data_IF_436491921118
#
_entry.id   IF_436491921118
#
_cell.length_a   1.000
_cell.length_b   1.000
_cell.length_c   1.000
_cell.angle_alpha   90.00
_cell.angle_beta   90.00
_cell.angle_gamma   90.00
#
_symmetry.space_group_name_H-M   'P 1'
#
loop_
_entity.id
_entity.type
_entity.pdbx_description
1 polymer ?
#
# COMPACT_ATOMS: atom_id res chain seq x y z
N UNK A 1 -14.03 -5.32 17.90
CA UNK A 1 -14.12 -5.19 16.97
C UNK A 1 -13.23 -4.25 16.47
N UNK A 2 -12.71 -2.95 16.87
CA UNK A 2 -12.63 -1.70 17.30
C UNK A 2 -10.66 -2.08 16.95
N UNK A 3 -9.93 -2.87 17.68
CA UNK A 3 -9.01 -3.36 17.52
C UNK A 3 -8.33 -3.82 15.77
N UNK A 4 -9.16 -5.02 15.67
CA UNK A 4 -9.19 -5.52 14.51
C UNK A 4 -9.08 -4.34 13.28
N UNK A 5 -9.64 -3.36 13.52
CA UNK A 5 -9.74 -2.32 12.83
C UNK A 5 -8.45 -1.38 12.43
N UNK A 6 -7.68 -1.03 13.79
CA UNK A 6 -6.51 -0.30 13.60
C UNK A 6 -5.39 -1.18 13.14
N UNK A 7 -5.25 -2.72 12.97
CA UNK A 7 -4.48 -3.22 12.58
C UNK A 7 -4.51 -3.42 11.54
N UNK A 8 -5.39 -3.45 10.37
CA UNK A 8 -6.04 -3.43 9.16
C UNK A 8 -5.70 -1.76 8.42
N UNK A 9 -5.47 -0.90 9.22
CA UNK A 9 -5.05 1.05 9.07
C UNK A 9 -4.03 0.49 8.66
N UNK A 10 -3.27 0.41 10.18
CA UNK A 10 -1.94 0.23 10.25
C UNK A 10 -0.92 -0.47 8.98
N UNK A 11 -1.71 -1.67 9.21
CA UNK A 11 -1.04 -2.66 7.53
C UNK A 11 -1.25 -1.63 6.28
N UNK A 12 -2.50 -1.49 6.35
CA UNK A 12 -2.58 -0.48 4.94
C UNK A 12 -1.48 0.77 4.94
N UNK A 13 -1.42 1.51 5.73
CA UNK A 13 -0.39 2.73 5.64
C UNK A 13 1.06 2.26 5.80
N UNK A 14 1.45 1.13 6.36
CA UNK A 14 2.61 0.67 6.20
C UNK A 14 2.98 -0.02 4.49
N UNK A 15 1.74 -0.67 3.92
CA UNK A 15 1.41 -0.83 2.45
C UNK A 15 1.75 0.67 1.64
N UNK A 16 1.33 1.39 2.32
CA UNK A 16 1.08 3.04 1.41
C UNK A 16 2.55 3.70 1.66
N UNK A 17 3.28 3.71 2.40
CA UNK A 17 4.94 3.68 2.59
C UNK A 17 5.44 3.20 1.81
N UNK A 18 5.56 1.69 1.68
CA UNK A 18 6.17 0.73 0.74
C UNK A 18 6.14 1.16 -0.88
N UNK A 19 4.67 1.66 -1.04
CA UNK A 19 4.44 2.03 -2.47
C UNK A 19 4.63 3.44 -2.61
N UNK A 20 5.06 4.26 -1.84
CA UNK A 20 5.66 5.42 -2.11
C UNK A 20 6.93 5.20 -2.22
N UNK A 21 7.52 4.44 -1.62
CA UNK A 21 9.10 4.05 -1.84
C UNK A 21 9.74 3.76 -2.59
N UNK A 22 8.77 2.52 -3.59
CA UNK A 22 8.39 2.40 -5.05
C UNK A 22 8.44 3.05 -6.44
N UNK A 23 7.74 4.11 -5.79
CA UNK A 23 7.04 5.09 -6.72
C UNK A 23 8.28 6.56 -6.56
N UNK A 24 8.94 6.57 -5.99
CA UNK A 24 10.10 7.40 -5.83
C UNK A 24 11.17 7.02 -6.23
N UNK A 25 11.19 6.03 -6.36
CA UNK A 25 11.82 4.70 -7.03
C UNK A 25 12.04 4.81 -8.62
N UNK A 26 10.55 4.40 -9.05
CA UNK A 26 10.41 4.97 -10.38
C UNK A 26 10.25 5.78 -10.89
N UNK A 27 10.42 7.09 -10.80
CA UNK A 27 10.47 8.13 -10.71
C UNK A 27 11.43 8.43 -11.16
N UNK A 28 12.71 8.09 -10.74
CA UNK A 28 14.08 8.14 -10.57
C UNK A 28 14.43 7.84 -11.86
N UNK A 29 15.20 8.01 -13.13
CA UNK A 29 16.02 8.15 -14.30
C UNK A 29 17.02 6.94 -14.01
N UNK A 30 17.36 5.74 -14.72
CA UNK A 30 18.30 4.70 -14.89
C UNK A 30 18.43 4.04 -13.73
N UNK A 31 17.80 3.83 -12.44
CA UNK A 31 17.82 3.02 -11.71
C UNK A 31 17.58 1.81 -11.74
N UNK A 32 18.13 0.53 -11.75
CA UNK A 32 17.45 -0.62 -11.65
C UNK A 32 17.40 -0.99 -10.00
N UNK A 33 15.49 -1.81 -9.99
CA UNK A 33 15.27 -2.39 -11.15
C UNK A 33 14.20 -1.94 -12.10
N UNK A 34 14.39 -2.37 -13.25
CA UNK A 34 13.90 -1.94 -14.90
C UNK A 34 12.25 -1.39 -14.13
N UNK A 35 11.84 -0.82 -14.71
CA UNK A 35 10.60 0.65 -14.58
C UNK A 35 9.46 -0.52 -14.74
N UNK A 36 9.67 -1.87 -15.47
CA UNK A 36 8.27 -2.13 -15.57
C UNK A 36 8.46 -3.21 -14.24
N UNK A 37 9.18 -3.48 -14.06
CA UNK A 37 9.57 -4.54 -12.41
C UNK A 37 8.67 -3.44 -11.19
N UNK A 38 9.34 -2.59 -10.90
CA UNK A 38 8.64 -1.48 -10.32
C UNK A 38 7.36 -1.10 -10.26
N UNK A 39 7.11 -1.17 -11.95
CA UNK A 39 5.26 -0.81 -12.25
C UNK A 39 4.32 -2.12 -11.41
N UNK A 40 4.98 -3.46 -11.62
CA UNK A 40 4.36 -4.56 -11.27
C UNK A 40 3.74 -4.54 -9.50
N UNK A 41 5.02 -4.28 -9.21
CA UNK A 41 5.20 -3.94 -7.52
C UNK A 41 4.41 -2.86 -7.29
N UNK A 42 4.19 -1.82 -8.24
CA UNK A 42 3.64 -0.84 -7.55
C UNK A 42 1.90 -1.20 -7.49
N UNK A 43 1.68 -1.82 -8.77
CA UNK A 43 0.30 -1.92 -8.92
C UNK A 43 -0.27 -3.45 -7.49
N UNK A 44 0.61 -4.31 -7.27
CA UNK A 44 0.72 -4.97 -6.14
C UNK A 44 0.09 -4.07 -4.63
N UNK A 45 1.43 -3.20 -4.22
CA UNK A 45 1.29 -2.59 -3.45
C UNK A 45 -0.14 -1.79 -3.54
N UNK A 46 -0.37 -0.84 -5.13
CA UNK A 46 -1.89 0.12 -4.55
C UNK A 46 -2.55 -0.98 -4.16
N UNK A 47 -3.12 -1.68 -4.61
CA UNK A 47 -4.42 -3.03 -4.45
C UNK A 47 -3.91 -3.25 -3.05
N UNK A 48 -3.14 -3.95 -2.78
CA UNK A 48 -3.36 -4.56 -1.46
C UNK A 48 -3.26 -3.30 -0.40
N UNK A 49 -2.89 -1.96 -0.12
CA UNK A 49 -2.80 -1.25 0.41
C UNK A 49 -4.50 -0.44 0.43
N UNK A 50 -4.70 -0.12 -0.72
CA UNK A 50 -6.39 0.33 -1.25
C UNK A 50 -7.18 -0.65 -0.13
N UNK A 51 -7.62 -2.20 -0.71
CA UNK A 51 -8.05 -2.89 -0.16
C UNK A 51 -7.92 -3.21 1.03
N UNK A 52 -6.53 -3.26 2.05
CA UNK A 52 -6.69 -3.29 3.01
C UNK A 52 -7.21 -2.10 4.00
N UNK A 53 -6.86 -0.20 3.72
CA UNK A 53 -7.39 0.68 4.12
C UNK A 53 -8.94 0.93 3.94
N UNK A 54 -9.44 0.23 2.98
CA UNK A 54 -10.93 0.12 2.40
C UNK A 54 -11.69 -0.99 3.80
N UNK A 55 -11.35 -1.80 3.49
CA UNK A 55 -11.49 -3.19 4.80
C UNK A 55 -11.76 -2.24 6.30
N UNK A 56 -10.74 -2.35 6.69
CA UNK A 56 -9.66 -1.43 7.84
C UNK A 56 -10.86 -0.28 8.28
N UNK A 57 -11.03 0.56 7.31
CA UNK A 57 -12.35 2.02 7.24
C UNK A 57 -13.61 1.12 7.22
N UNK A 58 -14.17 0.40 6.59
CA UNK A 58 -15.80 -0.23 6.83
C UNK A 58 -15.71 -0.94 8.15
N UNK A 59 -14.50 -1.80 8.61
CA UNK A 59 -14.74 -2.48 9.76
C UNK A 59 -14.61 -1.57 10.87
N UNK A 60 -14.17 -0.22 10.88
CA UNK A 60 -13.98 1.07 11.87
C UNK A 60 -15.12 1.69 12.14
N UNK A 61 -16.14 1.78 10.95
CA UNK A 61 -17.15 2.52 10.58
C UNK A 61 -18.06 1.52 11.63
N UNK A 62 -18.25 0.54 11.28
CA UNK A 62 -19.17 -0.27 11.70
C UNK A 62 -18.84 -0.91 12.93
N UNK A 63 -17.31 -0.73 13.66
CA UNK A 63 -17.75 -1.04 15.81
C UNK A 63 -17.29 -0.04 16.10
#
# INVERSE_FOLDING_TARGET
MRQIAIVFLVVGFLCLAVFVHFLLAFLRPGMYPPKRVLQERLKLFATVASGALLIGFLIYLIS
#
